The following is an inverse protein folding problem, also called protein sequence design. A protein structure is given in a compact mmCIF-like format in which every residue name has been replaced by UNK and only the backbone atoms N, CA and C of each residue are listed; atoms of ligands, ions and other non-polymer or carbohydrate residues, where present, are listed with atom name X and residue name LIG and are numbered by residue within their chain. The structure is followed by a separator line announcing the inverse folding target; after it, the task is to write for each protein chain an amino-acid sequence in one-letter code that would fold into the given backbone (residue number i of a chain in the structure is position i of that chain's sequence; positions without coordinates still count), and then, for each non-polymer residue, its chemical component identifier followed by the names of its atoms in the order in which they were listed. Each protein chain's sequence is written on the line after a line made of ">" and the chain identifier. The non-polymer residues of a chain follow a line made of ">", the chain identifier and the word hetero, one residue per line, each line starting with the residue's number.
data_IF_141558323079
#
_entry.id   IF_141558323079
#
_cell.length_a   1.000
_cell.length_b   1.000
_cell.length_c   1.000
_cell.angle_alpha   90.00
_cell.angle_beta   90.00
_cell.angle_gamma   90.00
#
_symmetry.space_group_name_H-M   'P 1'
#
loop_
_entity.id
_entity.type
_entity.pdbx_description
1 polymer ?
#
# COMPACT_ATOMS: atom_id res chain seq x y z
N UNK A 1 7.42 7.03 -3.89
CA UNK A 1 7.25 5.88 -3.06
C UNK A 1 7.90 6.97 -1.65
N UNK A 2 8.76 7.67 -1.42
CA UNK A 2 8.42 8.40 -0.01
C UNK A 2 7.29 9.02 0.31
N UNK A 3 6.29 9.56 -0.74
CA UNK A 3 4.84 9.93 -0.43
C UNK A 3 4.04 8.98 -0.13
N UNK A 4 4.22 7.58 -0.83
CA UNK A 4 3.50 6.61 -0.30
C UNK A 4 3.48 5.75 1.35
N UNK A 5 4.92 6.30 1.85
CA UNK A 5 5.78 6.23 3.70
C UNK A 5 4.90 6.94 4.04
N UNK A 6 4.88 8.05 3.61
CA UNK A 6 4.61 9.22 4.50
C UNK A 6 2.44 9.00 4.63
N UNK A 7 2.26 9.07 3.58
CA UNK A 7 0.78 8.77 3.79
C UNK A 7 0.55 7.25 4.68
N UNK A 8 1.44 5.85 4.69
CA UNK A 8 0.83 5.06 5.70
C UNK A 8 1.60 5.32 6.97
N UNK A 9 2.51 6.25 7.18
CA UNK A 9 2.85 6.74 8.73
C UNK A 9 2.01 7.04 9.08
N UNK A 10 1.17 8.25 8.80
CA UNK A 10 0.05 9.11 8.79
C UNK A 10 -1.08 8.05 9.55
N UNK A 11 -1.53 7.35 8.46
CA UNK A 11 -2.49 5.92 8.77
C UNK A 11 -2.28 5.34 10.10
N UNK A 12 -1.08 4.42 10.28
CA UNK A 12 -0.76 3.90 11.32
C UNK A 12 -0.88 4.91 12.68
N UNK A 13 -0.18 5.56 12.36
CA UNK A 13 -0.50 6.95 13.44
C UNK A 13 -1.94 6.85 14.22
N UNK A 14 -3.00 7.33 13.00
CA UNK A 14 -3.97 7.41 13.38
C UNK A 14 -4.63 6.26 14.03
N UNK A 15 -4.15 5.44 13.48
CA UNK A 15 -5.12 4.04 13.80
C UNK A 15 -4.52 3.59 15.52
N UNK A 16 -2.97 3.91 15.92
CA UNK A 16 -2.82 3.36 16.72
C UNK A 16 -3.35 4.49 18.07
N UNK A 17 -3.51 6.07 17.83
CA UNK A 17 -4.16 7.18 18.25
C UNK A 17 -5.65 6.49 18.96
N UNK A 18 -6.74 6.31 17.70
CA UNK A 18 -7.94 5.59 17.69
C UNK A 18 -8.28 4.49 18.73
N UNK A 19 -6.94 3.58 18.85
CA UNK A 19 -6.89 2.30 19.39
C UNK A 19 -6.99 2.74 20.92
N UNK A 20 -5.51 3.47 21.13
CA UNK A 20 -5.70 4.12 22.66
C UNK A 20 -7.02 4.86 23.35
N UNK A 21 -7.85 5.16 22.67
CA UNK A 21 -8.88 6.18 23.35
C UNK A 21 -9.78 5.32 23.32
N UNK A 22 -10.09 4.03 22.57
CA UNK A 22 -10.93 3.03 22.97
C UNK A 22 -10.89 2.51 24.31
N UNK A 23 -9.43 2.22 24.66
CA UNK A 23 -9.28 1.32 25.59
C UNK A 23 -9.34 2.10 27.15
N UNK A 24 -9.04 3.61 26.86
CA UNK A 24 -9.26 3.99 27.85
C UNK A 24 -11.05 4.16 28.65
N UNK A 25 -11.00 3.59 29.34
CA UNK A 25 -12.61 4.07 29.78
C UNK A 25 -13.23 5.32 30.38
N UNK A 26 -14.09 5.67 29.70
CA UNK A 26 -14.76 7.28 30.08
C UNK A 26 -14.91 7.21 31.43
N UNK A 27 -14.33 7.47 32.16
CA UNK A 27 -14.83 8.13 33.73
C UNK A 27 -15.68 9.67 33.35
N UNK A 28 -17.07 8.47 33.69
CA UNK A 28 -17.87 9.67 33.90
C UNK A 28 -17.60 10.45 35.28
N UNK A 29 -17.82 12.03 35.68
CA UNK A 29 -17.50 12.30 37.02
C UNK A 29 -19.29 12.02 37.52
N UNK A 30 -19.56 11.15 38.29
CA UNK A 30 -20.90 11.00 39.15
C UNK A 30 -21.06 11.92 40.22
N UNK A 31 -21.78 12.79 39.73
CA UNK A 31 -22.80 13.83 40.24
C UNK A 31 -23.25 13.59 41.98
N UNK A 32 -22.55 13.46 42.86
CA UNK A 32 -23.20 13.26 44.36
C UNK A 32 -23.92 14.34 44.58
N UNK A 33 -24.97 14.90 44.39
CA UNK A 33 -25.93 16.32 45.24
C UNK A 33 -26.60 15.07 46.37
N UNK A 34 -26.00 15.96 47.36
CA UNK A 34 -26.47 16.27 48.89
C UNK A 34 -26.52 17.27 49.81
N UNK A 35 -26.67 18.16 50.42
CA UNK A 35 -26.89 19.14 51.47
C UNK A 35 -25.42 19.76 52.13
N UNK A 36 -25.86 21.05 52.29
CA UNK A 36 -25.56 21.89 53.39
C UNK A 36 -25.34 21.13 55.22
N UNK A 37 -23.81 21.88 55.58
CA UNK A 37 -24.06 22.67 56.78
C UNK A 37 -22.64 23.49 56.85
N UNK A 38 -23.35 24.77 57.01
CA UNK A 38 -22.61 25.88 58.40
C UNK A 38 -21.13 25.68 59.01
N UNK A 39 -20.36 26.81 58.51
CA UNK A 39 -19.67 27.97 59.61
C UNK A 39 -18.46 27.35 60.47
N UNK A 40 -16.97 27.45 60.48
CA UNK A 40 -16.75 28.89 61.40
C UNK A 40 -14.91 28.47 60.89
N UNK A 41 -14.78 30.06 61.33
CA UNK A 41 -13.84 30.49 60.96
C UNK A 41 -12.60 30.23 62.29
N UNK A 42 -11.62 30.38 62.53
CA UNK A 42 -9.58 30.57 63.09
C UNK A 42 -8.73 29.68 62.51
N UNK A 43 -7.55 30.45 62.45
CA UNK A 43 -6.15 29.86 63.03
C UNK A 43 -5.37 29.82 62.04
N UNK A 44 -4.10 30.97 61.75
CA UNK A 44 -2.84 31.21 61.22
C UNK A 44 -2.15 29.94 61.63
N UNK A 45 -1.54 29.51 60.28
CA UNK A 45 0.33 28.84 60.71
C UNK A 45 0.98 28.14 59.96
N UNK A 46 1.76 28.46 59.07
CA UNK A 46 3.01 27.92 58.83
C UNK A 46 2.93 26.91 57.39
N UNK A 47 3.23 26.97 56.47
CA UNK A 47 4.12 26.37 55.56
C UNK A 47 5.46 25.17 55.92
N UNK A 48 5.75 24.21 55.45
CA UNK A 48 6.23 24.05 54.15
C UNK A 48 6.39 22.48 53.31
N UNK A 49 6.32 22.89 51.75
CA UNK A 49 7.08 21.80 51.04
C UNK A 49 6.18 20.52 50.91
N UNK A 50 5.60 20.00 49.73
CA UNK A 50 5.07 18.64 49.39
C UNK A 50 5.15 18.40 47.59
N UNK A 51 6.32 18.46 47.49
CA UNK A 51 6.42 18.15 46.09
C UNK A 51 5.59 17.85 44.91
N UNK A 52 5.18 18.50 44.30
CA UNK A 52 4.05 18.26 43.45
C UNK A 52 4.22 17.56 42.52
N UNK A 53 4.42 15.85 42.43
CA UNK A 53 4.40 14.66 41.90
C UNK A 53 4.31 15.31 40.31
N UNK A 54 5.39 15.20 39.67
CA UNK A 54 4.82 15.86 38.28
C UNK A 54 4.74 14.50 37.87
N UNK A 55 3.03 14.67 36.65
CA UNK A 55 3.06 13.58 36.09
C UNK A 55 4.05 13.09 35.43
N UNK A 56 4.10 12.11 35.80
CA UNK A 56 5.16 11.09 34.63
C UNK A 56 4.19 10.34 33.27
N UNK A 57 3.61 11.60 32.91
CA UNK A 57 2.94 11.39 31.45
C UNK A 57 4.28 10.79 30.44
N UNK A 58 4.25 9.38 30.50
CA UNK A 58 5.43 9.18 29.43
C UNK A 58 4.67 8.95 27.88
N UNK A 59 4.79 10.09 27.13
CA UNK A 59 4.35 9.75 25.65
C UNK A 59 5.67 9.47 25.16
N UNK A 60 5.67 7.92 25.23
CA UNK A 60 6.73 7.14 24.11
C UNK A 60 5.72 6.43 23.68
N UNK A 61 5.04 7.16 22.61
CA UNK A 61 4.90 6.63 21.53
C UNK A 61 5.85 6.99 20.19
N UNK A 62 7.11 6.25 20.02
CA UNK A 62 7.94 6.46 18.73
C UNK A 62 6.41 6.57 17.45
N UNK A 63 6.31 7.12 16.79
CA UNK A 63 5.43 7.48 15.25
C UNK A 63 5.85 6.52 14.78
N UNK A 64 4.63 5.46 14.11
CA UNK A 64 5.22 3.97 13.53
C UNK A 64 6.13 4.17 12.50
N UNK A 65 7.25 3.10 12.30
CA UNK A 65 8.32 3.20 11.99
C UNK A 65 7.93 2.63 10.23
N UNK A 66 8.01 3.58 8.99
CA UNK A 66 7.45 3.11 7.84
C UNK A 66 8.81 3.40 7.14
N UNK A 67 9.36 2.17 6.18
CA UNK A 67 10.46 2.77 5.70
C UNK A 67 10.10 1.91 3.89
N UNK A 68 10.95 2.54 3.39
CA UNK A 68 10.64 1.80 1.50
C UNK A 68 12.17 0.83 1.52
N UNK A 69 11.85 0.43 0.41
CA UNK A 69 13.66 -0.61 -0.32
C UNK A 69 12.71 -1.15 -1.18
N UNK A 70 14.29 -0.93 -2.34
CA UNK A 70 14.07 -1.34 -3.71
C UNK A 70 14.89 -2.49 -4.71
N UNK A 71 14.80 -3.49 -4.31
CA UNK A 71 15.40 -4.62 -5.17
C UNK A 71 16.45 -4.78 -5.74
N UNK A 72 16.05 -3.61 -7.13
CA UNK A 72 17.16 -3.10 -8.01
C UNK A 72 17.57 -1.79 -8.05
N UNK A 73 18.63 -1.44 -8.57
CA UNK A 73 18.87 0.08 -8.75
C UNK A 73 19.04 0.91 -7.48
N UNK A 74 19.35 0.06 -6.42
CA UNK A 74 19.81 0.83 -5.55
C UNK A 74 21.20 0.91 -5.32
N UNK A 75 21.71 1.91 -4.50
CA UNK A 75 23.15 1.88 -4.10
C UNK A 75 23.23 0.29 -3.29
N UNK A 76 22.65 0.14 -2.50
CA UNK A 76 23.21 -0.74 -1.53
C UNK A 76 22.06 -2.01 -1.57
N UNK A 77 22.37 -3.36 -1.99
CA UNK A 77 21.48 -4.85 -1.86
C UNK A 77 20.58 -4.73 -1.03
N UNK A 78 19.34 -4.96 -1.51
CA UNK A 78 17.92 -5.37 -0.55
C UNK A 78 17.87 -5.56 0.79
N UNK A 79 19.21 -6.76 0.74
CA UNK A 79 19.06 -7.49 2.44
C UNK A 79 20.03 -6.53 3.41
N UNK A 80 20.88 -5.62 2.33
CA UNK A 80 21.54 -4.18 3.77
C UNK A 80 20.19 -2.96 4.12
N UNK A 81 19.57 -2.78 2.76
CA UNK A 81 18.76 -2.15 3.05
C UNK A 81 17.67 -2.88 4.69
N UNK A 82 17.22 -3.60 4.54
CA UNK A 82 16.28 -4.45 5.30
C UNK A 82 17.54 -4.10 6.67
N UNK A 83 18.53 -4.71 6.56
CA UNK A 83 18.94 -4.48 7.60
C UNK A 83 19.40 -3.49 8.42
N UNK A 84 19.38 -2.36 7.31
CA UNK A 84 19.91 -1.25 7.87
C UNK A 84 18.69 -0.22 8.58
N UNK A 85 17.55 -0.83 8.09
CA UNK A 85 16.19 -0.02 8.59
C UNK A 85 15.75 -0.87 9.84
N UNK A 86 16.16 -2.40 10.26
CA UNK A 86 15.94 -3.20 11.29
C UNK A 86 16.58 -2.73 12.15
N UNK A 87 17.97 -2.43 11.88
CA UNK A 87 18.93 -1.79 13.65
C UNK A 87 18.11 -0.11 14.09
N UNK A 88 17.41 0.72 13.23
CA UNK A 88 16.57 1.76 13.03
C UNK A 88 15.62 1.72 14.20
N UNK A 89 14.73 0.57 13.54
CA UNK A 89 13.56 -0.50 14.51
C UNK A 89 13.97 -1.38 15.84
N UNK A 90 14.78 -1.27 15.62
CA UNK A 90 15.44 -2.29 17.17
C UNK A 90 16.28 -0.64 17.94
N UNK A 91 16.24 0.08 17.71
CA UNK A 91 16.85 1.14 18.38
C UNK A 91 15.67 2.21 19.02
N UNK A 92 14.49 1.56 18.32
CA UNK A 92 12.83 1.91 18.55
C UNK A 92 12.55 1.44 19.62
N UNK A 93 12.80 -0.22 19.78
CA UNK A 93 12.35 -1.20 20.74
C UNK A 93 11.51 -2.18 19.97
N UNK A 94 11.28 -1.91 18.44
CA UNK A 94 10.83 -2.57 17.60
C UNK A 94 11.42 -4.03 17.87
N UNK A 95 10.80 -5.47 17.58
CA UNK A 95 10.97 -6.76 17.91
C UNK A 95 10.95 -7.25 16.97
N UNK A 96 10.27 -7.09 15.60
CA UNK A 96 9.34 -7.57 14.51
C UNK A 96 9.65 -6.56 13.61
N UNK A 97 9.75 -6.74 12.32
CA UNK A 97 9.74 -6.19 11.23
C UNK A 97 8.85 -6.69 10.25
N UNK A 98 7.54 -6.36 9.57
CA UNK A 98 6.95 -6.56 8.49
C UNK A 98 7.17 -6.21 7.31
N UNK A 99 7.72 -7.18 6.42
CA UNK A 99 7.89 -6.48 4.90
C UNK A 99 6.68 -6.98 3.52
N UNK A 100 6.78 -5.88 3.06
CA UNK A 100 5.21 -6.30 2.24
C UNK A 100 5.84 -5.98 0.55
N UNK A 101 5.80 -6.82 -0.19
CA UNK A 101 6.65 -6.46 -1.55
C UNK A 101 4.62 -6.08 -2.23
N UNK A 102 5.88 -4.88 -2.96
CA UNK A 102 5.00 -3.82 -3.93
C UNK A 102 4.64 -4.54 -5.16
N UNK A 103 4.16 -5.68 -5.51
CA UNK A 103 3.79 -6.48 -6.90
C UNK A 103 2.83 -6.65 -7.40
N UNK A 104 2.40 -6.42 -8.01
CA UNK A 104 0.98 -7.08 -9.08
C UNK A 104 1.06 -8.45 -9.40
N UNK A 105 2.15 -9.04 -9.87
CA UNK A 105 2.29 -10.49 -10.19
C UNK A 105 3.40 -10.88 -9.90
N UNK A 106 3.14 -12.51 -9.96
CA UNK A 106 4.15 -13.71 -9.54
C UNK A 106 5.36 -13.41 -10.58
N UNK A 107 6.35 -12.74 -10.14
CA UNK A 107 7.72 -13.20 -11.11
C UNK A 107 8.97 -13.65 -10.32
N UNK A 108 10.02 -13.66 -11.00
CA UNK A 108 11.19 -14.16 -10.32
C UNK A 108 11.67 -13.35 -8.92
N UNK A 109 11.49 -12.03 -9.07
CA UNK A 109 11.55 -11.40 -7.68
C UNK A 109 10.29 -11.46 -6.42
N UNK A 110 9.49 -11.75 -6.95
CA UNK A 110 8.14 -12.38 -6.05
C UNK A 110 8.89 -13.22 -5.22
N UNK A 111 8.98 -14.34 -6.35
CA UNK A 111 9.16 -15.94 -5.70
C UNK A 111 10.38 -16.31 -5.39
N UNK A 112 11.48 -15.26 -5.52
CA UNK A 112 13.02 -16.02 -5.55
C UNK A 112 13.42 -15.02 -4.72
N UNK A 113 13.96 -13.90 -5.58
CA UNK A 113 15.02 -13.19 -5.20
C UNK A 113 14.55 -12.42 -4.19
N UNK A 114 13.09 -11.93 -3.61
CA UNK A 114 12.94 -11.33 -2.51
C UNK A 114 13.01 -12.40 -1.23
N UNK A 115 12.29 -13.09 -1.14
CA UNK A 115 12.53 -14.64 -0.41
C UNK A 115 14.15 -14.53 0.02
N UNK A 116 14.65 -14.87 -0.61
CA UNK A 116 16.32 -14.92 -0.80
C UNK A 116 16.80 -13.80 -0.28
N UNK A 117 16.80 -12.42 -0.36
CA UNK A 117 17.07 -11.33 -0.05
C UNK A 117 16.55 -10.74 1.77
N UNK A 118 15.42 -11.64 1.84
CA UNK A 118 14.85 -11.67 3.39
C UNK A 118 15.80 -12.50 4.08
N UNK A 119 16.08 -13.79 3.51
CA UNK A 119 16.63 -14.92 4.53
C UNK A 119 18.20 -14.07 4.58
N UNK A 120 18.96 -13.32 4.21
CA UNK A 120 20.13 -13.43 4.40
C UNK A 120 19.99 -12.17 5.22
N UNK A 121 18.99 -10.88 4.66
CA UNK A 121 18.89 -10.21 6.46
C UNK A 121 18.84 -10.87 7.43
N UNK A 122 17.66 -11.64 7.46
CA UNK A 122 17.49 -12.46 8.79
C UNK A 122 18.87 -12.89 9.25
N UNK A 123 19.57 -13.42 8.37
CA UNK A 123 20.71 -13.88 8.97
C UNK A 123 21.15 -13.22 9.27
N UNK A 124 21.93 -11.87 9.10
CA UNK A 124 22.59 -10.79 9.33
C UNK A 124 21.88 -10.05 10.88
N UNK A 125 20.68 -10.57 11.10
CA UNK A 125 20.05 -10.08 12.48
C UNK A 125 20.30 -10.91 13.26
N UNK A 126 19.88 -12.07 13.13
CA UNK A 126 20.08 -13.00 14.04
C UNK A 126 18.33 -12.99 15.10
N UNK A 127 18.47 -13.33 16.15
CA UNK A 127 17.01 -13.12 16.95
C UNK A 127 16.68 -11.95 16.99
N UNK A 128 17.72 -11.00 16.96
CA UNK A 128 17.51 -9.72 17.90
C UNK A 128 16.07 -8.96 17.15
N UNK A 129 15.81 -9.42 15.68
CA UNK A 129 14.13 -8.71 15.58
C UNK A 129 13.95 -9.65 14.15
N UNK A 130 12.80 -10.06 14.23
CA UNK A 130 11.68 -11.01 13.18
C UNK A 130 11.43 -10.35 12.41
N UNK A 131 11.76 -10.64 11.07
CA UNK A 131 11.74 -10.47 9.47
C UNK A 131 10.20 -11.17 8.80
N UNK A 132 8.82 -10.76 8.93
CA UNK A 132 8.01 -11.10 8.80
C UNK A 132 7.79 -11.02 6.98
N UNK A 133 7.88 -11.54 6.00
CA UNK A 133 7.78 -11.19 4.49
C UNK A 133 6.39 -11.60 4.29
N UNK A 134 5.37 -10.82 4.15
CA UNK A 134 4.40 -10.49 3.71
C UNK A 134 3.72 -11.18 2.18
N UNK A 135 2.59 -11.55 2.05
CA UNK A 135 2.44 -12.25 0.51
C UNK A 135 2.41 -10.46 -0.43
N UNK A 136 3.20 -10.55 -1.55
CA UNK A 136 3.18 -9.28 -2.39
C UNK A 136 1.76 -8.33 -2.73
N UNK A 137 1.90 -7.69 -3.13
CA UNK A 137 0.06 -6.57 -2.91
C UNK A 137 -0.62 -7.37 -3.94
N UNK A 138 -0.56 -7.84 -5.48
CA UNK A 138 -1.02 -8.81 -6.41
C UNK A 138 -1.95 -10.02 -5.47
N UNK A 139 -1.42 -10.76 -4.53
CA UNK A 139 -2.06 -11.63 -4.26
C UNK A 139 -3.36 -10.77 -3.09
N UNK A 140 -3.38 -9.68 -2.72
CA UNK A 140 -4.44 -9.36 -1.59
C UNK A 140 -6.02 -9.25 -2.82
N UNK A 141 -6.87 -10.08 -2.59
CA UNK A 141 -8.39 -10.23 -3.37
C UNK A 141 -8.61 -8.49 -3.22
N UNK A 142 -8.70 -7.51 -2.45
CA UNK A 142 -8.98 -6.10 -2.70
C UNK A 142 -8.32 -5.75 -3.65
N UNK A 143 -7.21 -5.85 -4.39
CA UNK A 143 -6.82 -5.27 -5.41
C UNK A 143 -7.44 -5.09 -6.50
N UNK A 144 -8.21 -6.35 -6.58
CA UNK A 144 -9.83 -6.40 -7.82
C UNK A 144 -10.36 -4.98 -7.62
N UNK A 145 -11.16 -5.22 -6.47
CA UNK A 145 -12.01 -3.85 -5.27
C UNK A 145 -11.20 -2.53 -6.39
N UNK A 146 -10.39 -2.54 -5.99
CA UNK A 146 -9.41 -1.19 -6.11
C UNK A 146 -9.62 -1.08 -7.93
N UNK A 147 -9.00 -1.99 -8.50
CA UNK A 147 -9.14 -1.75 -9.81
C UNK A 147 -10.89 -1.69 -11.01
N UNK A 148 -11.42 -2.05 -9.96
CA UNK A 148 -12.92 -1.83 -10.79
C UNK A 148 -13.52 -0.45 -9.99
N UNK A 149 -12.75 0.25 -9.05
CA UNK A 149 -13.06 1.53 -8.93
C UNK A 149 -12.42 2.37 -9.85
N UNK A 150 -11.07 2.53 -10.32
CA UNK A 150 -10.83 2.37 -11.65
C UNK A 150 -11.75 2.81 -12.80
N UNK A 151 -11.95 1.43 -12.74
CA UNK A 151 -12.66 1.10 -14.11
C UNK A 151 -14.02 2.06 -13.83
N UNK A 152 -14.69 2.08 -13.15
CA UNK A 152 -15.76 2.75 -13.30
C UNK A 152 -15.70 4.41 -13.47
N UNK A 153 -14.74 4.71 -13.73
CA UNK A 153 -14.27 6.88 -13.90
C UNK A 153 -13.75 5.94 -16.28
N UNK A 154 -13.88 5.10 -15.92
CA UNK A 154 -13.52 5.04 -17.85
C UNK A 154 -15.10 4.53 -18.61
N UNK A 155 -15.11 5.28 -19.74
CA UNK A 155 -15.83 4.85 -20.20
C UNK A 155 -15.59 4.19 -21.65
N UNK A 156 -16.55 3.05 -22.21
CA UNK A 156 -15.91 1.98 -22.74
C UNK A 156 -16.99 1.10 -23.62
N UNK A 157 -17.15 0.79 -24.35
CA UNK A 157 -17.95 -0.62 -25.00
C UNK A 157 -17.32 -1.85 -25.15
N UNK A 158 -15.97 -1.53 -25.08
CA UNK A 158 -15.01 -2.81 -24.85
C UNK A 158 -14.05 -2.09 -24.01
N UNK A 159 -13.02 -3.13 -23.51
CA UNK A 159 -12.30 -3.13 -22.20
C UNK A 159 -10.95 -3.85 -22.08
N UNK A 160 -10.15 -3.23 -22.17
CA UNK A 160 -8.47 -4.21 -21.90
C UNK A 160 -7.86 -3.77 -20.76
N UNK A 161 -7.10 -4.89 -20.49
CA UNK A 161 -6.26 -4.78 -19.22
C UNK A 161 -4.96 -4.71 -19.71
N UNK A 162 -4.07 -3.39 -19.90
CA UNK A 162 -2.42 -3.81 -20.21
C UNK A 162 -1.63 -4.32 -19.57
N UNK A 163 -1.24 -5.65 -18.99
CA UNK A 163 0.07 -5.64 -17.81
C UNK A 163 1.72 -5.06 -18.62
N UNK A 164 2.20 -5.31 -18.14
CA UNK A 164 3.64 -5.70 -18.70
C UNK A 164 4.07 -6.73 -19.67
N UNK A 165 3.72 -7.66 -19.03
CA UNK A 165 3.81 -8.91 -19.62
C UNK A 165 4.97 -10.14 -19.32
N UNK A 166 5.15 -11.00 -18.66
CA UNK A 166 5.98 -12.02 -18.50
C UNK A 166 6.19 -13.19 -19.81
N UNK A 167 7.35 -13.99 -19.99
CA UNK A 167 7.43 -14.89 -20.62
C UNK A 167 7.38 -16.28 -19.16
N UNK A 168 7.44 -15.56 -18.43
CA UNK A 168 7.18 -17.32 -17.45
C UNK A 168 6.22 -17.76 -17.82
N UNK A 169 5.59 -19.08 -17.45
CA UNK A 169 4.70 -20.05 -17.82
C UNK A 169 3.82 -19.73 -16.51
N UNK A 170 2.14 -19.27 -16.94
CA UNK A 170 1.41 -19.05 -15.69
C UNK A 170 1.51 -17.46 -15.32
N UNK A 171 2.18 -16.86 -16.16
CA UNK A 171 1.84 -15.41 -15.35
C UNK A 171 0.96 -14.32 -16.57
N UNK A 172 0.71 -14.68 -17.74
CA UNK A 172 -0.46 -14.48 -18.52
C UNK A 172 -1.88 -15.13 -17.79
N UNK A 173 -1.85 -16.26 -17.27
CA UNK A 173 -3.39 -16.53 -16.41
C UNK A 173 -3.59 -15.98 -15.19
N UNK A 174 -2.64 -15.27 -14.65
CA UNK A 174 -2.63 -14.38 -13.50
C UNK A 174 -3.47 -12.41 -14.27
N UNK A 175 -3.06 -12.41 -15.05
CA UNK A 175 -3.29 -11.40 -15.50
C UNK A 175 -4.56 -11.47 -16.28
N UNK A 176 -4.96 -12.79 -16.99
CA UNK A 176 -6.16 -12.96 -17.49
C UNK A 176 -7.49 -13.02 -16.58
N UNK A 177 -7.20 -13.63 -15.42
CA UNK A 177 -8.37 -13.93 -14.48
C UNK A 177 -8.23 -13.04 -13.69
N UNK A 178 -7.52 -11.74 -13.94
CA UNK A 178 -7.78 -10.17 -13.44
C UNK A 178 -8.65 -9.58 -14.56
N UNK A 179 -8.18 -9.89 -15.76
CA UNK A 179 -8.53 -9.34 -16.93
C UNK A 179 -10.55 -9.95 -17.25
N UNK A 180 -10.35 -11.03 -16.90
CA UNK A 180 -11.90 -12.01 -16.71
C UNK A 180 -12.97 -11.02 -15.65
N UNK A 181 -12.02 -10.99 -14.30
CA UNK A 181 -13.18 -10.64 -12.93
C UNK A 181 -13.40 -9.06 -13.56
N UNK A 182 -12.56 -8.21 -14.31
CA UNK A 182 -12.68 -6.96 -14.97
C UNK A 182 -13.92 -6.97 -15.85
N UNK A 183 -14.48 -8.01 -16.74
CA UNK A 183 -14.92 -7.58 -17.71
C UNK A 183 -14.17 -7.44 -18.82
N UNK A 184 -13.05 -7.19 -18.78
CA UNK A 184 -11.94 -7.27 -19.89
C UNK A 184 -11.28 -8.31 -20.52
N UNK A 185 -11.13 -7.70 -21.54
CA UNK A 185 -9.65 -8.81 -21.75
C UNK A 185 -7.84 -8.44 -21.88
N UNK A 186 -7.18 -9.31 -21.68
CA UNK A 186 -5.76 -8.89 -21.22
C UNK A 186 -5.13 -8.67 -22.55
N UNK A 187 -4.61 -7.51 -22.33
CA UNK A 187 -3.15 -7.39 -23.54
C UNK A 187 -2.01 -6.98 -22.82
N UNK A 188 -1.07 -7.33 -23.46
CA UNK A 188 0.55 -7.15 -22.94
C UNK A 188 1.52 -6.12 -23.66
N UNK A 189 2.60 -5.86 -22.82
CA UNK A 189 3.66 -4.85 -23.51
C UNK A 189 4.78 -5.46 -24.14
N UNK A 190 5.10 -6.71 -23.41
CA UNK A 190 6.29 -7.32 -23.74
C UNK A 190 5.86 -8.66 -24.37
N UNK A 191 4.70 -9.16 -24.35
CA UNK A 191 4.49 -10.32 -24.69
C UNK A 191 3.38 -10.36 -25.70
N UNK A 192 2.74 -11.44 -26.27
CA UNK A 192 1.29 -11.42 -27.08
C UNK A 192 0.42 -12.05 -26.03
N UNK A 193 -0.99 -11.48 -26.13
CA UNK A 193 -1.41 -10.53 -27.47
C UNK A 193 -1.04 -9.19 -26.97
N UNK A 194 -0.79 -8.33 -28.14
CA UNK A 194 -0.47 -7.35 -27.75
C UNK A 194 -0.87 -6.41 -27.79
N UNK A 195 -1.28 -4.70 -27.13
CA UNK A 195 -2.11 -3.68 -27.41
C UNK A 195 -2.71 -3.31 -28.86
N UNK A 196 -1.99 -3.76 -29.60
CA UNK A 196 -2.16 -3.39 -31.06
C UNK A 196 -2.97 -4.35 -31.55
N UNK A 197 -2.61 -5.74 -31.08
CA UNK A 197 -3.92 -6.58 -31.46
C UNK A 197 -4.99 -6.98 -30.85
N UNK A 198 -5.29 -6.73 -29.67
CA UNK A 198 -6.53 -6.46 -29.14
C UNK A 198 -7.23 -5.49 -29.53
N UNK A 199 -6.55 -4.29 -29.53
CA UNK A 199 -7.45 -3.25 -30.51
C UNK A 199 -7.79 -3.59 -31.73
N UNK A 200 -7.36 -3.97 -32.16
CA UNK A 200 -8.10 -4.25 -33.87
C UNK A 200 -8.66 -5.50 -33.57
N UNK A 201 -8.22 -6.55 -32.79
CA UNK A 201 -9.47 -7.77 -32.74
C UNK A 201 -11.07 -6.91 -32.19
N UNK A 202 -11.30 -5.77 -31.27
CA UNK A 202 -11.90 -5.13 -31.06
C UNK A 202 -12.79 -4.47 -31.64
N UNK A 203 -12.22 -3.29 -32.28
CA UNK A 203 -12.50 -2.78 -33.75
C UNK A 203 -13.19 -3.49 -34.61
N UNK A 204 -12.63 -4.58 -35.15
CA UNK A 204 -13.06 -5.67 -36.08
C UNK A 204 -14.45 -6.08 -35.54
N UNK A 205 -14.55 -6.33 -34.11
CA UNK A 205 -16.07 -7.01 -33.64
C UNK A 205 -16.85 -5.63 -33.10
N UNK A 206 -16.53 -4.36 -34.03
CA UNK A 206 -17.76 -3.21 -33.60
C UNK A 206 -17.83 -2.50 -32.88
N UNK A 207 -16.65 -2.37 -31.81
CA UNK A 207 -16.35 -1.43 -30.73
C UNK A 207 -15.98 -0.35 -30.97
N UNK A 208 -16.45 0.94 -30.42
CA UNK A 208 -16.75 2.38 -30.79
C UNK A 208 -15.63 3.34 -29.82
N UNK A 209 -15.35 2.58 -28.55
CA UNK A 209 -14.93 3.28 -27.51
C UNK A 209 -14.21 1.82 -26.80
N UNK A 210 -12.71 1.75 -26.74
CA UNK A 210 -12.27 1.28 -26.08
C UNK A 210 -11.64 1.53 -24.80
N UNK A 211 -11.90 1.26 -23.53
CA UNK A 211 -10.93 1.53 -22.22
C UNK A 211 -10.02 0.92 -21.82
N UNK A 212 -8.84 1.25 -21.64
CA UNK A 212 -8.04 0.53 -21.37
C UNK A 212 -7.16 0.86 -20.06
N UNK A 213 -6.81 -0.11 -19.22
CA UNK A 213 -6.69 0.23 -17.97
C UNK A 213 -5.34 -0.07 -17.85
N UNK A 214 -4.25 0.59 -17.46
CA UNK A 214 -2.87 0.69 -17.43
C UNK A 214 -2.82 -0.40 -15.52
N UNK A 215 -2.51 -2.18 -15.60
CA UNK A 215 -2.27 -2.46 -15.27
C UNK A 215 -0.91 -2.18 -14.43
N UNK A 216 -0.79 -1.13 -14.12
CA UNK A 216 0.70 -0.99 -13.31
C UNK A 216 1.03 -0.18 -11.80
N UNK A 217 1.90 -0.21 -10.97
CA UNK A 217 1.69 0.09 -9.49
C UNK A 217 2.07 2.11 -9.91
N UNK A 218 2.55 2.18 -10.23
CA UNK A 218 3.21 3.59 -10.69
C UNK A 218 3.16 3.84 -12.14
N UNK A 219 3.57 5.76 -12.96
CA UNK A 219 3.68 6.01 -14.15
C UNK A 219 5.27 5.67 -13.92
N UNK A 220 5.60 5.81 -14.89
CA UNK A 220 7.28 5.54 -15.31
C UNK A 220 7.39 5.56 -17.35
N UNK A 221 9.02 5.49 -17.59
CA UNK A 221 8.79 5.20 -19.03
C UNK A 221 8.01 4.24 -19.83
N UNK A 222 8.05 3.17 -19.32
CA UNK A 222 6.55 2.23 -19.82
C UNK A 222 5.24 2.66 -20.27
N UNK A 223 4.81 3.25 -18.89
CA UNK A 223 3.72 4.17 -19.35
C UNK A 223 3.69 5.32 -20.13
N UNK A 224 4.85 5.78 -20.20
CA UNK A 224 4.66 6.90 -21.35
C UNK A 224 4.75 6.38 -22.76
N UNK A 225 5.45 5.42 -22.94
CA UNK A 225 5.72 4.34 -23.90
C UNK A 225 4.67 4.00 -24.47
N UNK A 226 3.88 3.58 -23.74
CA UNK A 226 2.00 3.02 -24.12
C UNK A 226 1.41 4.35 -24.49
N UNK A 227 1.50 5.49 -23.94
CA UNK A 227 0.66 6.63 -24.28
C UNK A 227 1.14 7.08 -25.48
N UNK A 228 2.08 6.86 -26.06
CA UNK A 228 2.81 7.52 -27.42
C UNK A 228 2.65 6.14 -28.49
N UNK A 229 2.31 5.35 -27.86
CA UNK A 229 1.74 4.08 -28.74
C UNK A 229 0.63 4.18 -28.80
N UNK A 230 -0.33 4.72 -28.02
CA UNK A 230 -1.77 4.95 -28.47
C UNK A 230 -2.04 5.65 -29.47
N UNK A 231 -1.29 7.12 -29.55
CA UNK A 231 -1.40 8.12 -30.63
C UNK A 231 -1.17 7.08 -31.47
N UNK A 232 -0.25 5.91 -32.31
CA UNK A 232 0.21 5.56 -33.48
C UNK A 232 -1.42 4.39 -33.52
N UNK A 233 -1.60 4.20 -33.09
CA UNK A 233 -2.92 2.57 -32.66
C UNK A 233 -3.84 4.05 -33.12
N UNK A 234 -4.53 5.18 -32.33
CA UNK A 234 -5.25 6.34 -32.46
C UNK A 234 -5.27 6.57 -33.97
N UNK A 235 -4.32 6.91 -35.11
CA UNK A 235 -4.16 6.89 -36.07
C UNK A 235 -4.33 5.99 -37.37
N UNK A 236 -4.24 4.63 -36.88
CA UNK A 236 -4.45 3.31 -37.84
C UNK A 236 -6.11 3.21 -37.65
N UNK A 237 -6.79 3.43 -36.72
CA UNK A 237 -8.00 3.15 -36.17
C UNK A 237 -8.93 4.45 -35.81
N UNK A 238 -8.83 5.48 -36.65
CA UNK A 238 -9.28 6.69 -36.77
C UNK A 238 -10.89 6.80 -36.28
N UNK A 239 -11.50 5.80 -36.23
CA UNK A 239 -13.30 5.10 -36.01
C UNK A 239 -13.37 4.42 -34.75
N UNK A 240 -12.47 4.46 -33.76
CA UNK A 240 -12.72 3.98 -32.72
C UNK A 240 -12.12 5.09 -31.59
N UNK A 241 -12.73 5.27 -30.75
CA UNK A 241 -12.18 5.92 -29.74
C UNK A 241 -11.31 5.34 -28.71
N UNK A 242 -10.03 5.58 -28.06
CA UNK A 242 -9.19 5.06 -27.37
C UNK A 242 -9.30 5.69 -25.68
N UNK A 243 -9.54 5.50 -25.12
CA UNK A 243 -9.49 6.22 -23.46
C UNK A 243 -8.58 5.28 -22.28
N UNK A 244 -7.08 5.47 -22.41
CA UNK A 244 -6.32 5.25 -21.33
C UNK A 244 -6.93 5.50 -20.41
N UNK A 245 -6.69 4.82 -18.85
CA UNK A 245 -6.44 5.03 -17.52
C UNK A 245 -5.20 5.01 -16.75
N UNK A 246 -5.25 5.69 -15.66
CA UNK A 246 -4.37 5.48 -15.46
C UNK A 246 -3.58 4.47 -14.44
N UNK A 247 -2.74 4.28 -14.24
CA UNK A 247 -1.90 3.58 -13.17
C UNK A 247 -2.91 3.61 -11.83
N UNK A 248 -2.38 2.10 -11.27
CA UNK A 248 -3.12 2.42 -9.59
C UNK A 248 -1.79 3.32 -8.87
N UNK A 249 -1.33 4.19 -8.95
CA UNK A 249 -0.50 5.50 -8.13
C UNK A 249 -0.77 5.62 -6.73
N UNK A 250 0.03 6.79 -6.12
CA UNK A 250 0.09 6.36 -5.11
C UNK A 250 -1.64 7.22 -4.58
N UNK A 251 -2.29 6.65 -3.45
CA UNK A 251 -3.71 6.98 -3.63
C UNK A 251 -3.96 6.54 -2.12
N UNK A 252 -5.16 6.88 -1.45
CA UNK A 252 -5.58 6.22 -0.07
C UNK A 252 -6.30 4.90 -0.49
N UNK A 253 -6.71 4.49 -1.36
CA UNK A 253 -7.17 3.10 -1.48
C UNK A 253 -6.10 2.35 -2.01
N UNK A 254 -4.80 2.60 -2.54
CA UNK A 254 -3.54 1.57 -2.34
C UNK A 254 -3.03 2.15 -0.74
N UNK A 255 -3.11 2.84 0.15
CA UNK A 255 -3.09 2.88 1.23
C UNK A 255 -3.87 1.89 1.88
N UNK A 256 -4.96 2.13 1.72
CA UNK A 256 -5.89 0.61 2.63
C UNK A 256 -5.63 -0.91 1.84
N UNK A 257 -5.39 -0.54 0.68
CA UNK A 257 -5.21 -2.18 0.92
C UNK A 257 -3.51 -2.55 0.56
N UNK A 258 -2.70 -1.37 1.09
CA UNK A 258 -1.51 -2.41 1.80
C UNK A 258 -1.91 -2.05 3.26
N UNK A 259 -2.73 -1.15 3.72
CA UNK A 259 -3.37 -1.53 5.47
C UNK A 259 -4.02 -2.69 5.57
N UNK A 260 -4.73 -3.23 4.80
CA UNK A 260 -5.35 -4.69 4.42
C UNK A 260 -4.20 -5.82 4.45
N UNK A 261 -3.37 -5.68 3.67
CA UNK A 261 -2.01 -6.57 3.36
C UNK A 261 -1.42 -6.68 4.65
N UNK A 262 -1.37 -5.62 5.62
CA UNK A 262 -0.28 -5.67 7.03
C UNK A 262 -1.31 -6.32 8.30
N UNK A 263 -2.44 -6.43 7.94
CA UNK A 263 -3.31 -6.89 8.78
C UNK A 263 -4.07 -8.48 9.12
N UNK A 264 -3.82 -9.06 8.00
CA UNK A 264 -3.96 -10.61 7.84
C UNK A 264 -2.99 -11.70 8.34
N UNK A 265 -1.94 -10.92 8.93
CA UNK A 265 -0.92 -11.53 9.66
C UNK A 265 -0.88 -11.46 11.24
#
# INVERSE_FOLDING_TARGET
>A
MEQLAELLRIRLASQEARARQTISPNISPQSNSGDSDLLTANGLSSQPLGATRGEFNSPRSSAPLVGTATLELADIPLHEQIVRFAQLAKGAGCKELKLLPLFLLRGVHVMEDIPWQVSLAQQNLGSEIVIHLLPHLGANPALVRLLTNQWAKLEGDAKILLSHGTSRPGGQEETGAVANQLGAVASYWSVQPSLWEQVSILTESGAKRIAILAYFLFEGGITDAIAQMLLEIQQKFPQVQLNLGKPIGVSEALVDLIMDGIRQQ
#
